data_IF_462710808430
#
_entry.id   IF_462710808430
#
_cell.length_a   1.000
_cell.length_b   1.000
_cell.length_c   1.000
_cell.angle_alpha   90.00
_cell.angle_beta   90.00
_cell.angle_gamma   90.00
#
_symmetry.space_group_name_H-M   'P 1'
#
loop_
_entity.id
_entity.type
_entity.pdbx_description
1 polymer ?
#
# COMPACT_ATOMS: atom_id res chain seq x y z
N UNK A 1 -23.82 7.85 -3.45
CA UNK A 1 -23.47 7.35 -2.10
C UNK A 1 -22.99 8.03 -1.06
N UNK A 2 -23.21 7.74 0.23
CA UNK A 2 -22.77 8.74 1.33
C UNK A 2 -21.89 8.64 1.21
N UNK A 3 -20.92 9.89 1.90
CA UNK A 3 -19.76 10.58 2.15
C UNK A 3 -19.28 10.27 3.60
N UNK A 4 -18.41 9.15 3.83
CA UNK A 4 -18.16 9.05 5.22
C UNK A 4 -16.60 9.19 5.48
N UNK A 5 -15.76 9.69 4.28
CA UNK A 5 -15.01 10.67 4.38
C UNK A 5 -14.59 12.04 4.61
N UNK A 6 -15.70 12.43 4.33
CA UNK A 6 -15.86 13.92 5.18
C UNK A 6 -15.31 14.11 6.63
N UNK A 7 -14.33 14.85 6.60
CA UNK A 7 -14.05 15.37 8.21
C UNK A 7 -13.53 14.27 8.80
N UNK A 8 -12.80 13.22 8.19
CA UNK A 8 -11.92 12.11 8.55
C UNK A 8 -10.25 12.52 8.39
N UNK A 9 -9.91 12.06 9.39
CA UNK A 9 -8.42 12.43 9.79
C UNK A 9 -7.56 11.02 9.51
N UNK A 10 -6.95 11.19 8.23
CA UNK A 10 -6.47 9.86 7.81
C UNK A 10 -4.66 9.83 7.88
N UNK A 11 -3.90 9.10 8.48
CA UNK A 11 -2.59 9.23 8.65
C UNK A 11 -1.87 7.85 7.22
N UNK A 12 -1.53 8.32 6.47
CA UNK A 12 -0.71 7.56 4.97
C UNK A 12 0.68 7.73 4.83
N UNK A 13 1.30 6.56 4.87
CA UNK A 13 2.84 6.30 5.44
C UNK A 13 2.92 6.13 3.34
N UNK A 14 3.80 6.79 3.40
CA UNK A 14 4.56 6.29 1.99
C UNK A 14 3.95 7.19 1.33
N UNK A 15 3.65 8.52 1.51
CA UNK A 15 2.31 9.41 1.02
C UNK A 15 2.94 10.39 0.29
N UNK A 16 4.75 9.84 -0.23
CA UNK A 16 6.14 10.66 -1.28
C UNK A 16 5.83 10.45 -2.68
N UNK A 17 4.99 9.27 -3.23
CA UNK A 17 4.95 8.51 -4.26
C UNK A 17 3.61 7.25 -4.28
N UNK A 18 3.37 6.65 -5.84
CA UNK A 18 2.55 5.61 -5.92
C UNK A 18 1.27 6.17 -5.28
N UNK A 19 0.54 4.53 -4.72
CA UNK A 19 -1.09 4.46 -3.93
C UNK A 19 -0.59 5.55 -2.87
N UNK A 20 0.39 5.90 -1.98
CA UNK A 20 0.35 6.97 -0.96
C UNK A 20 -0.07 8.43 -1.55
N UNK A 21 0.53 8.54 -2.36
CA UNK A 21 0.43 9.97 -3.08
C UNK A 21 -1.50 10.21 -3.52
N UNK A 22 -1.52 9.10 -5.08
CA UNK A 22 -3.18 8.98 -4.84
C UNK A 22 -4.50 9.12 -4.40
N UNK A 23 -4.16 8.23 -2.56
CA UNK A 23 -4.96 7.77 -2.06
C UNK A 23 -5.16 9.54 -0.96
N UNK A 24 -4.15 10.31 -0.68
CA UNK A 24 -3.98 11.04 0.00
C UNK A 24 -4.56 12.55 -1.13
N UNK A 25 -4.60 12.53 -1.92
CA UNK A 25 -5.24 13.69 -3.02
C UNK A 25 -6.83 12.94 -3.51
N UNK A 26 -7.16 11.50 -3.68
CA UNK A 26 -8.53 11.12 -3.64
C UNK A 26 -8.99 11.24 -2.25
N UNK A 27 -8.80 11.30 -1.26
CA UNK A 27 -9.20 11.22 0.07
C UNK A 27 -9.72 12.93 0.43
N UNK A 28 -8.50 13.54 0.40
CA UNK A 28 -9.00 14.85 0.70
C UNK A 28 -9.84 15.37 -0.10
N UNK A 29 -9.88 14.96 -1.73
CA UNK A 29 -10.96 15.81 -2.74
C UNK A 29 -12.43 15.32 -2.30
N UNK A 30 -12.37 14.28 -1.46
CA UNK A 30 -13.36 13.78 -0.90
C UNK A 30 -14.29 14.39 0.85
N UNK A 31 -13.06 15.37 1.20
CA UNK A 31 -13.56 15.97 2.63
C UNK A 31 -12.29 15.68 3.68
N UNK A 32 -11.72 14.93 3.61
CA UNK A 32 -11.16 14.31 4.40
C UNK A 32 -9.63 15.45 4.52
N UNK A 33 -9.13 14.65 5.60
CA UNK A 33 -7.79 15.80 6.54
C UNK A 33 -6.98 14.37 6.08
N UNK A 34 -5.65 14.86 5.67
CA UNK A 34 -4.64 13.72 5.58
C UNK A 34 -3.37 14.18 6.31
N UNK A 35 -2.85 13.66 6.81
CA UNK A 35 -1.47 13.59 7.20
C UNK A 35 -0.40 12.39 6.23
N UNK A 36 -0.05 13.76 5.48
CA UNK A 36 1.28 13.06 4.46
C UNK A 36 2.35 12.42 4.98
N UNK A 37 3.11 10.97 5.47
CA UNK A 37 3.92 10.72 5.63
C UNK A 37 5.14 10.03 5.25
N UNK A 38 6.24 10.14 5.09
CA UNK A 38 7.59 9.70 4.26
C UNK A 38 8.46 10.17 4.76
N UNK A 39 9.90 9.45 4.25
CA UNK A 39 11.09 9.82 4.39
C UNK A 39 11.44 10.84 3.12
N UNK A 40 10.87 10.91 2.39
CA UNK A 40 11.11 11.90 0.91
C UNK A 40 9.89 12.68 0.84
N UNK A 41 10.75 14.21 1.81
CA UNK A 41 10.39 15.71 1.44
C UNK A 41 10.07 15.87 0.20
N UNK A 42 10.87 15.67 -0.99
CA UNK A 42 10.07 16.27 -2.01
C UNK A 42 8.71 15.36 -2.73
N UNK A 43 8.62 14.49 -2.41
CA UNK A 43 7.73 13.51 -2.79
C UNK A 43 6.70 14.25 -2.16
N UNK A 44 6.69 14.41 -0.55
CA UNK A 44 5.43 14.77 -0.11
C UNK A 44 4.81 16.28 -0.53
N UNK A 45 6.26 17.18 -0.71
CA UNK A 45 5.55 18.50 -0.93
C UNK A 45 4.61 18.33 -2.95
N UNK A 46 4.94 16.92 -3.38
CA UNK A 46 4.07 17.52 -4.58
C UNK A 46 3.27 16.60 -4.60
N UNK A 47 2.93 15.51 -3.42
CA UNK A 47 1.94 15.02 -3.27
C UNK A 47 0.65 15.93 -2.81
N UNK A 48 0.93 17.02 -1.70
CA UNK A 48 0.10 17.87 -1.31
C UNK A 48 -0.29 19.47 -2.01
N UNK A 49 0.61 19.58 -3.58
CA UNK A 49 0.38 21.01 -4.15
C UNK A 49 -0.82 20.82 -4.54
N UNK A 50 -1.94 19.50 -4.75
CA UNK A 50 -3.31 19.79 -4.85
C UNK A 50 -4.31 19.85 -3.86
N UNK A 51 -3.76 19.41 -2.73
CA UNK A 51 -4.31 19.18 -1.23
C UNK A 51 -4.80 21.01 -0.80
N UNK A 52 -6.09 21.22 -0.06
CA UNK A 52 -6.06 22.56 0.47
C UNK A 52 -5.20 22.46 2.06
N UNK A 53 -4.77 23.60 2.30
CA UNK A 53 -3.55 23.75 3.10
C UNK A 53 -4.01 23.47 4.72
N UNK A 54 -5.36 23.52 5.02
CA UNK A 54 -6.24 23.14 5.81
C UNK A 54 -6.44 21.80 6.25
N UNK A 55 -6.18 20.78 4.78
CA UNK A 55 -6.65 19.54 5.02
C UNK A 55 -5.54 18.69 5.21
N UNK A 56 -4.09 19.03 4.89
CA UNK A 56 -3.23 18.63 4.97
C UNK A 56 -1.98 18.72 6.06
N UNK A 57 -1.21 17.77 6.24
CA UNK A 57 -0.47 17.91 7.75
C UNK A 57 1.04 16.85 6.73
N UNK A 58 1.97 17.78 6.45
CA UNK A 58 3.19 16.89 6.01
C UNK A 58 4.12 16.51 7.02
N UNK A 59 4.26 15.40 7.41
CA UNK A 59 4.87 14.74 8.26
C UNK A 59 6.79 13.91 7.73
N UNK A 60 8.09 14.19 7.52
CA UNK A 60 8.90 13.96 7.62
C UNK A 60 9.02 12.98 8.65
N UNK A 61 8.92 11.34 8.35
CA UNK A 61 8.92 10.53 9.41
C UNK A 61 10.01 9.43 8.82
N UNK A 62 10.44 8.16 9.58
CA UNK A 62 10.84 7.05 8.83
C UNK A 62 9.98 6.12 9.74
N UNK A 63 9.21 5.07 9.21
CA UNK A 63 8.45 4.37 9.96
C UNK A 63 9.34 3.51 10.82
N UNK A 64 10.35 2.24 10.16
CA UNK A 64 10.82 1.90 11.48
C UNK A 64 11.25 2.89 12.49
N UNK A 65 10.92 3.97 12.74
CA UNK A 65 11.23 4.87 14.32
C UNK A 65 10.12 4.92 14.78
N UNK A 66 9.73 3.82 16.11
CA UNK A 66 8.76 3.74 16.83
C UNK A 66 8.64 5.34 17.64
N UNK A 67 9.50 6.14 17.97
CA UNK A 67 9.55 7.43 17.93
C UNK A 67 9.22 8.40 17.15
N UNK A 68 9.43 8.20 15.60
CA UNK A 68 8.58 8.63 14.53
C UNK A 68 7.13 9.02 14.38
N UNK A 69 6.53 7.60 14.79
CA UNK A 69 5.41 7.25 14.40
C UNK A 69 4.62 7.75 15.60
N UNK A 70 5.31 7.79 17.17
CA UNK A 70 4.29 8.38 18.17
C UNK A 70 4.41 10.27 17.59
N UNK A 71 5.09 10.68 17.26
CA UNK A 71 5.52 11.48 16.47
C UNK A 71 4.41 12.15 15.67
N UNK A 72 3.70 11.33 14.59
CA UNK A 72 3.65 11.49 13.53
C UNK A 72 1.96 11.41 14.19
N UNK A 73 1.56 10.44 15.17
CA UNK A 73 0.61 10.26 15.97
C UNK A 73 -0.05 11.69 16.22
N UNK A 74 0.80 12.02 17.37
CA UNK A 74 0.70 13.13 18.43
C UNK A 74 0.26 14.54 17.56
N UNK A 75 1.02 15.05 16.58
CA UNK A 75 0.49 16.05 15.42
C UNK A 75 -0.73 16.41 14.34
N UNK A 76 -0.92 14.65 14.48
CA UNK A 76 -2.39 14.33 13.64
C UNK A 76 -2.89 15.01 14.57
N UNK A 77 -3.13 13.96 16.09
CA UNK A 77 -4.20 14.92 16.77
C UNK A 77 -4.04 16.47 17.14
N UNK A 78 -3.21 17.08 17.24
CA UNK A 78 -3.00 18.40 17.74
C UNK A 78 -3.48 18.77 16.65
N UNK A 79 -3.37 18.96 15.27
CA UNK A 79 -3.56 19.46 13.91
C UNK A 79 -5.37 19.07 13.57
N UNK A 80 -5.58 17.67 14.23
CA UNK A 80 -7.05 17.51 13.33
C UNK A 80 -8.14 16.95 14.26
N UNK A 81 -7.71 17.15 15.61
CA UNK A 81 -8.27 16.63 16.94
C UNK A 81 -8.50 14.75 17.26
N UNK A 82 -8.27 14.42 15.48
CA UNK A 82 -8.58 12.93 16.38
C UNK A 82 -8.02 11.90 15.02
N UNK A 83 -7.36 10.64 15.53
CA UNK A 83 -7.47 10.12 14.04
C UNK A 83 -8.53 8.55 13.78
N UNK A 84 -8.76 9.00 12.31
CA UNK A 84 -9.61 7.85 12.11
C UNK A 84 -9.76 6.47 11.35
N UNK A 85 -8.31 7.23 10.35
CA UNK A 85 -7.63 5.60 9.39
C UNK A 85 -6.14 5.79 9.10
N UNK A 86 -5.55 5.08 9.68
CA UNK A 86 -4.21 4.09 9.49
C UNK A 86 -3.92 3.93 7.76
N UNK A 87 -3.56 4.60 7.34
CA UNK A 87 -3.18 3.53 6.04
C UNK A 87 -1.47 2.85 6.45
N UNK A 88 -1.12 1.78 6.85
CA UNK A 88 0.01 1.34 6.23
C UNK A 88 0.54 0.73 5.14
N UNK A 89 1.27 2.25 4.08
CA UNK A 89 1.13 1.51 2.85
C UNK A 89 3.18 2.14 2.43
N UNK A 90 3.60 2.15 3.34
CA UNK A 90 5.05 3.03 3.04
C UNK A 90 5.70 0.97 2.99
N UNK A 91 6.96 0.67 1.90
CA UNK A 91 7.26 -0.08 1.41
C UNK A 91 8.20 -0.14 0.26
N UNK A 92 8.86 -1.65 0.26
CA UNK A 92 10.01 -2.09 -0.29
C UNK A 92 10.02 -3.44 -0.76
N UNK A 93 10.46 -3.33 -2.03
CA UNK A 93 9.99 -4.61 -2.78
C UNK A 93 11.51 -5.35 -3.61
N UNK A 94 12.68 -5.97 -2.96
CA UNK A 94 13.87 -6.26 -3.02
C UNK A 94 13.66 -8.08 -3.79
N UNK A 95 13.18 -8.18 -4.65
CA UNK A 95 13.50 -9.39 -5.47
C UNK A 95 14.58 -9.57 -5.88
N UNK A 96 14.66 -11.18 -4.97
CA UNK A 96 16.29 -12.15 -5.26
C UNK A 96 16.27 -12.91 -5.15
N UNK A 97 16.67 -13.94 -5.85
CA UNK A 97 16.87 -15.51 -5.02
C UNK A 97 17.63 -15.41 -4.01
N UNK A 98 17.68 -16.85 -3.24
CA UNK A 98 18.22 -17.10 -2.06
C UNK A 98 20.15 -16.84 -2.41
N UNK A 99 20.37 -17.08 -3.58
CA UNK A 99 21.83 -17.49 -4.34
C UNK A 99 22.29 -16.24 -4.13
N UNK A 100 21.16 -14.82 -4.45
CA UNK A 100 22.12 -13.71 -4.31
C UNK A 100 21.95 -13.07 -2.86
N UNK A 101 22.07 -13.70 -2.15
CA UNK A 101 22.73 -13.25 -0.74
C UNK A 101 23.57 -12.08 -0.41
N UNK A 102 24.81 -12.20 -1.44
CA UNK A 102 25.66 -11.42 -0.64
C UNK A 102 25.31 -9.91 -1.29
N UNK A 103 24.57 -9.98 -2.47
CA UNK A 103 23.97 -8.54 -2.65
C UNK A 103 23.07 -8.02 -2.30
N UNK A 104 21.91 -9.07 -1.62
CA UNK A 104 20.48 -8.85 -1.54
C UNK A 104 20.31 -8.50 0.32
N UNK A 105 21.06 -9.22 1.03
CA UNK A 105 21.21 -9.19 2.43
C UNK A 105 20.90 -7.96 3.19
N UNK A 106 21.41 -6.86 3.24
CA UNK A 106 21.30 -5.60 3.31
C UNK A 106 19.45 -4.73 3.05
N UNK A 107 19.31 -5.40 1.54
CA UNK A 107 18.42 -4.72 1.49
C UNK A 107 16.96 -5.63 1.78
N UNK A 108 17.30 -7.28 2.06
CA UNK A 108 16.41 -7.79 2.85
C UNK A 108 15.88 -6.89 4.32
N UNK A 109 17.36 -7.24 4.98
CA UNK A 109 17.14 -6.36 6.68
C UNK A 109 16.10 -5.34 6.69
N UNK A 110 16.75 -4.29 5.57
CA UNK A 110 15.47 -2.86 5.86
C UNK A 110 14.45 -3.12 5.07
N UNK A 111 13.83 -4.69 3.94
CA UNK A 111 12.85 -5.24 3.69
C UNK A 111 11.74 -5.29 4.35
N UNK A 112 12.84 -6.29 6.06
CA UNK A 112 11.90 -6.36 7.11
C UNK A 112 11.63 -5.37 8.16
N UNK A 113 12.26 -4.12 8.10
CA UNK A 113 11.97 -3.22 8.79
C UNK A 113 10.94 -2.25 8.41
N UNK A 114 11.24 -2.26 7.22
CA UNK A 114 10.16 -1.40 6.58
C UNK A 114 8.63 -1.95 6.51
N UNK A 115 8.54 -3.21 6.09
CA UNK A 115 7.70 -3.64 5.84
C UNK A 115 6.81 -4.59 6.87
N UNK A 116 7.50 -4.98 7.71
CA UNK A 116 6.66 -5.49 9.08
C UNK A 116 7.15 -4.46 10.25
N UNK A 117 8.20 -3.97 10.82
CA UNK A 117 8.55 -3.43 11.86
C UNK A 117 7.55 -1.81 11.38
N UNK A 118 7.53 -1.38 10.43
CA UNK A 118 7.09 -0.03 10.16
C UNK A 118 5.48 -0.26 10.06
N UNK A 119 4.79 -1.46 10.00
CA UNK A 119 3.64 -1.53 9.73
C UNK A 119 3.42 -1.78 11.68
N UNK A 120 4.13 -2.37 12.50
CA UNK A 120 3.33 -2.67 14.02
C UNK A 120 3.64 -1.11 14.45
N UNK A 121 4.62 -0.47 13.79
CA UNK A 121 4.56 1.18 14.82
C UNK A 121 3.38 1.95 14.14
N UNK A 122 3.05 1.60 12.77
CA UNK A 122 2.23 2.50 12.38
C UNK A 122 0.86 2.19 13.46
N UNK A 123 0.06 0.94 13.04
CA UNK A 123 -0.53 0.42 14.31
C UNK A 123 -0.80 0.72 15.79
N UNK A 124 0.72 0.38 16.16
CA UNK A 124 1.01 0.74 17.78
C UNK A 124 0.90 2.76 18.03
N UNK A 125 0.99 3.85 17.01
CA UNK A 125 0.97 4.78 17.11
C UNK A 125 -0.65 5.06 17.39
N UNK A 126 -1.38 4.41 16.42
CA UNK A 126 -2.65 4.99 16.41
C UNK A 126 -4.04 3.53 17.63
N UNK A 127 -3.02 2.85 18.38
CA UNK A 127 -4.04 1.65 18.92
C UNK A 127 -4.84 2.24 19.68
N UNK A 128 -4.28 2.90 21.30
CA UNK A 128 -4.71 3.24 22.33
C UNK A 128 -5.64 4.34 22.03
N UNK A 129 -5.18 5.10 21.09
CA UNK A 129 -6.68 6.21 20.66
C UNK A 129 -7.87 5.90 20.11
N UNK A 130 -7.59 4.99 19.18
CA UNK A 130 -8.54 3.96 18.55
C UNK A 130 -9.29 3.51 19.29
N UNK A 131 -9.13 2.74 20.27
CA UNK A 131 -9.75 1.70 21.16
C UNK A 131 -10.24 2.63 22.22
N UNK A 132 -9.95 3.93 22.79
CA UNK A 132 -10.11 4.38 23.64
C UNK A 132 -11.41 5.19 23.07
N UNK A 133 -11.18 5.86 21.40
CA UNK A 133 -12.54 6.13 21.03
C UNK A 133 -13.78 4.76 20.75
N UNK A 134 -13.78 3.45 20.83
CA UNK A 134 -14.21 2.46 20.33
C UNK A 134 -14.13 2.53 18.47
N UNK A 135 -13.57 3.48 18.15
CA UNK A 135 -13.66 3.52 16.51
C UNK A 135 -12.48 3.75 15.60
N UNK A 136 -11.86 2.73 15.18
CA UNK A 136 -10.73 2.87 14.08
C UNK A 136 -11.01 2.24 12.69
N UNK A 137 -10.18 2.70 11.47
CA UNK A 137 -9.94 1.57 10.72
C UNK A 137 -8.19 1.70 10.02
N UNK A 138 -7.71 0.31 10.31
CA UNK A 138 -6.26 -0.09 9.96
C UNK A 138 -6.38 -0.34 8.83
N UNK A 139 -5.76 -0.17 7.86
CA UNK A 139 -5.63 -0.72 6.07
C UNK A 139 -3.96 -0.66 5.83
N UNK A 140 -3.75 -1.86 5.79
CA UNK A 140 -2.33 -2.67 5.22
C UNK A 140 -2.20 -3.08 4.01
N UNK A 141 -1.26 -2.70 3.35
CA UNK A 141 -0.51 -2.85 2.58
C UNK A 141 -0.42 -4.16 2.09
N UNK A 142 -0.65 -5.04 1.87
CA UNK A 142 0.07 -6.37 1.77
C UNK A 142 0.17 -6.27 -0.04
N UNK A 143 -0.36 -8.02 -0.61
CA UNK A 143 0.21 -8.21 -1.86
C UNK A 143 -0.18 -9.53 -2.29
N UNK A 144 -0.38 -9.80 -3.63
CA UNK A 144 -0.25 -11.17 -4.14
C UNK A 144 0.72 -12.17 -3.65
N UNK A 145 1.79 -11.20 -3.63
CA UNK A 145 3.07 -12.46 -3.19
C UNK A 145 3.03 -12.81 -1.51
N UNK A 146 2.34 -12.60 -0.85
CA UNK A 146 1.47 -12.89 0.51
C UNK A 146 0.59 -14.04 0.03
N UNK A 147 0.63 -14.63 -0.72
CA UNK A 147 -0.35 -15.56 -0.78
C UNK A 147 0.12 -16.88 -0.66
N UNK A 148 0.95 -17.20 -1.89
CA UNK A 148 1.65 -18.80 -1.68
C UNK A 148 3.23 -18.20 -2.57
N UNK A 149 4.21 -18.89 -1.89
CA UNK A 149 5.60 -18.56 -2.05
C UNK A 149 6.17 -18.87 -4.02
N UNK A 150 6.62 -17.84 -4.17
CA UNK A 150 7.22 -18.06 -6.01
C UNK A 150 8.53 -17.74 -5.59
N UNK A 151 9.19 -18.44 -6.38
CA UNK A 151 10.96 -17.89 -6.61
C UNK A 151 10.90 -16.41 -6.82
N UNK A 152 12.02 -16.17 -6.06
CA UNK A 152 12.60 -14.92 -6.33
C UNK A 152 11.76 -13.84 -5.40
N UNK A 153 10.72 -14.28 -4.60
CA UNK A 153 9.67 -13.44 -3.38
C UNK A 153 10.23 -13.51 -1.98
N UNK A 154 11.00 -14.20 -1.83
CA UNK A 154 11.61 -15.14 -0.63
C UNK A 154 11.09 -13.90 0.53
N UNK A 155 12.11 -12.95 0.83
CA UNK A 155 11.93 -12.27 2.21
C UNK A 155 10.77 -11.30 1.71
N UNK A 156 10.42 -10.49 0.55
CA UNK A 156 9.50 -9.64 0.34
C UNK A 156 7.94 -10.19 0.35
N UNK A 157 7.70 -11.49 0.15
CA UNK A 157 6.83 -12.33 0.28
C UNK A 157 6.96 -12.76 1.64
N UNK A 158 7.63 -13.14 2.48
CA UNK A 158 7.75 -13.44 3.65
C UNK A 158 6.91 -12.46 4.42
N UNK A 159 7.71 -10.92 4.43
CA UNK A 159 7.04 -9.55 4.83
C UNK A 159 5.59 -9.65 4.33
N UNK A 160 5.12 -9.73 3.46
CA UNK A 160 3.35 -9.91 3.02
C UNK A 160 2.59 -10.78 3.37
N UNK A 161 3.29 -12.37 4.03
CA UNK A 161 2.13 -12.61 4.93
C UNK A 161 2.44 -12.33 6.34
N UNK A 162 3.54 -12.03 6.76
CA UNK A 162 3.59 -11.41 8.23
C UNK A 162 2.19 -10.34 8.25
N UNK A 163 2.56 -9.35 7.24
CA UNK A 163 1.21 -8.38 6.92
C UNK A 163 -0.29 -8.74 7.40
N UNK A 164 -0.58 -10.08 6.50
CA UNK A 164 -1.60 -10.62 6.27
C UNK A 164 -1.78 -11.11 8.15
N UNK A 165 -1.31 -11.88 8.58
CA UNK A 165 -1.13 -12.14 9.78
C UNK A 165 -1.48 -10.90 10.94
N UNK A 166 -0.64 -10.29 10.53
CA UNK A 166 -0.97 -9.12 12.01
C UNK A 166 -2.00 -8.73 11.74
N UNK A 167 -2.56 -8.13 10.95
CA UNK A 167 -3.69 -7.49 10.22
C UNK A 167 -5.06 -8.35 10.91
N UNK A 168 -4.88 -9.79 10.47
CA UNK A 168 -6.05 -10.70 11.43
C UNK A 168 -5.73 -10.70 12.64
N UNK A 169 -4.91 -11.09 13.40
CA UNK A 169 -4.58 -10.67 14.96
C UNK A 169 -5.31 -9.43 15.60
N UNK A 170 -4.73 -8.45 14.98
CA UNK A 170 -5.16 -7.21 15.61
C UNK A 170 -7.22 -6.95 14.93
N UNK A 171 -7.27 -7.67 13.97
CA UNK A 171 -8.79 -7.99 14.20
C UNK A 171 -9.93 -8.55 15.08
N UNK A 172 -9.19 -9.60 15.23
CA UNK A 172 -9.38 -10.52 16.86
C UNK A 172 -9.41 -9.49 17.84
N UNK A 173 -7.98 -9.20 18.20
CA UNK A 173 -8.13 -8.57 19.42
C UNK A 173 -8.86 -7.26 19.76
N UNK A 174 -9.21 -6.43 18.12
CA UNK A 174 -9.67 -5.13 18.19
C UNK A 174 -11.60 -5.03 18.25
N UNK A 175 -12.22 -6.53 18.15
CA UNK A 175 -13.38 -7.16 17.67
C UNK A 175 -14.29 -5.89 18.32
N UNK A 176 -15.08 -5.62 16.86
CA UNK A 176 -16.38 -4.46 17.33
C UNK A 176 -15.69 -2.96 17.45
N UNK A 177 -14.31 -2.88 17.13
CA UNK A 177 -13.91 -1.18 18.05
C UNK A 177 -13.13 -1.50 16.42
N UNK A 178 -12.02 -1.65 16.24
CA UNK A 178 -11.54 -1.33 14.96
C UNK A 178 -11.67 -1.78 13.52
N UNK A 179 -12.12 -1.24 12.47
CA UNK A 179 -12.15 -1.99 11.29
C UNK A 179 -10.55 -2.36 10.75
N UNK A 180 -10.50 -3.62 10.38
CA UNK A 180 -8.83 -3.97 9.52
C UNK A 180 -9.03 -4.45 7.80
N UNK A 181 -8.87 -3.28 7.15
CA UNK A 181 -8.59 -4.09 5.79
C UNK A 181 -7.01 -4.29 5.17
N UNK A 182 -7.27 -5.81 5.02
CA UNK A 182 -5.58 -6.23 4.06
C UNK A 182 -5.90 -5.20 2.47
N UNK A 183 -4.78 -4.70 1.83
CA UNK A 183 -5.19 -4.49 0.41
C UNK A 183 -4.08 -5.61 0.01
N UNK A 184 -4.47 -5.97 -1.34
CA UNK A 184 -3.42 -6.88 -1.94
C UNK A 184 -3.42 -6.64 -3.85
N UNK A 185 -2.60 -5.70 -4.18
CA UNK A 185 -2.58 -5.21 -5.24
C UNK A 185 -1.51 -6.54 -5.93
N UNK A 186 -2.53 -6.59 -7.11
CA UNK A 186 -1.38 -7.33 -8.62
C UNK A 186 -0.08 -6.80 -8.87
N UNK A 187 0.40 -6.92 -10.14
CA UNK A 187 1.55 -6.11 -10.36
C UNK A 187 0.80 -4.48 -10.78
N UNK A 188 1.48 -3.53 -10.72
CA UNK A 188 1.34 -1.97 -11.30
C UNK A 188 2.73 -1.67 -11.42
N UNK A 189 3.03 -1.13 -12.44
CA UNK A 189 4.30 -0.92 -12.84
C UNK A 189 4.77 0.67 -12.88
N UNK A 190 3.46 1.47 -12.46
CA UNK A 190 2.89 2.79 -12.75
C UNK A 190 3.60 2.98 -11.08
N UNK A 191 4.16 2.03 -10.29
CA UNK A 191 4.64 2.31 -8.75
C UNK A 191 6.30 2.20 -8.46
N UNK A 192 6.66 3.26 -7.23
CA UNK A 192 8.08 3.17 -7.18
C UNK A 192 9.35 1.66 -6.78
N UNK A 193 7.89 0.89 -6.58
CA UNK A 193 8.33 -0.06 -5.82
C UNK A 193 9.43 -1.37 -6.73
N UNK A 194 9.28 -1.05 -8.19
CA UNK A 194 9.67 -1.70 -9.49
C UNK A 194 11.23 -1.66 -9.07
N UNK A 195 11.60 0.10 -9.01
CA UNK A 195 12.94 0.22 -8.75
C UNK A 195 13.85 -0.31 -7.69
N UNK A 196 13.22 -1.17 -6.45
CA UNK A 196 13.69 -1.95 -5.46
C UNK A 196 13.84 -3.51 -5.95
N UNK A 197 13.90 -3.89 -7.01
CA UNK A 197 14.24 -5.00 -7.40
C UNK A 197 15.70 -5.38 -7.58
N UNK A 198 16.33 -6.17 -7.39
CA UNK A 198 17.74 -6.56 -7.15
C UNK A 198 18.48 -7.23 -8.09
N UNK A 199 17.23 -8.38 -8.33
CA UNK A 199 17.62 -9.47 -9.72
C UNK A 199 16.23 -9.13 -10.71
N UNK A 200 16.14 -8.88 -11.57
CA UNK A 200 15.29 -8.77 -12.68
C UNK A 200 14.97 -10.45 -12.78
N UNK A 201 15.21 -11.36 -13.05
CA UNK A 201 15.00 -12.65 -12.88
C UNK A 201 14.27 -13.01 -11.90
N UNK A 202 14.50 -12.60 -10.79
CA UNK A 202 13.42 -13.04 -9.69
C UNK A 202 11.65 -12.34 -9.53
N UNK A 203 11.87 -11.60 -10.87
CA UNK A 203 10.38 -10.88 -10.39
C UNK A 203 9.60 -11.95 -11.31
N UNK A 204 10.48 -12.89 -12.31
CA UNK A 204 9.42 -13.57 -13.32
C UNK A 204 8.66 -15.14 -12.25
N UNK A 205 9.34 -15.21 -11.61
CA UNK A 205 8.36 -16.28 -10.59
C UNK A 205 7.02 -16.38 -10.41
N UNK A 206 6.04 -15.11 -9.87
CA UNK A 206 5.05 -15.28 -10.07
C UNK A 206 4.37 -15.51 -11.66
N UNK A 207 4.62 -15.17 -12.51
CA UNK A 207 3.85 -15.67 -13.88
C UNK A 207 4.32 -16.71 -14.02
N UNK A 208 5.18 -17.61 -13.77
CA UNK A 208 5.08 -19.17 -13.82
C UNK A 208 5.08 -19.11 -15.63
N UNK A 209 3.91 -20.98 -15.77
CA UNK A 209 3.99 -20.66 -16.91
C UNK A 209 3.57 -19.81 -18.05
N UNK A 210 3.38 -18.86 -17.23
CA UNK A 210 2.61 -17.34 -18.16
C UNK A 210 3.94 -16.64 -18.88
N UNK A 211 5.29 -16.70 -18.63
CA UNK A 211 6.72 -16.25 -18.78
C UNK A 211 6.68 -15.62 -20.27
N UNK A 212 6.70 -16.91 -21.13
CA UNK A 212 6.61 -16.57 -22.64
C UNK A 212 6.07 -15.52 -23.35
N UNK A 213 4.51 -15.82 -22.87
CA UNK A 213 3.40 -15.21 -23.55
C UNK A 213 3.50 -13.55 -22.78
N UNK A 214 3.90 -13.37 -21.43
CA UNK A 214 4.13 -11.87 -20.54
C UNK A 214 5.19 -11.54 -21.04
N UNK A 215 6.43 -11.97 -21.43
CA UNK A 215 7.37 -11.56 -22.40
C UNK A 215 7.62 -10.76 -23.41
N UNK A 216 6.58 -11.55 -24.23
CA UNK A 216 6.37 -10.99 -25.62
C UNK A 216 5.27 -9.63 -25.58
N UNK A 217 4.57 -9.80 -24.77
CA UNK A 217 3.66 -8.81 -24.46
C UNK A 217 4.25 -7.22 -23.61
N UNK A 218 5.44 -7.59 -22.60
CA UNK A 218 5.97 -6.54 -21.99
C UNK A 218 6.74 -5.72 -23.46
N UNK A 219 7.66 -6.59 -24.25
CA UNK A 219 7.93 -6.43 -25.23
C UNK A 219 7.53 -5.71 -26.48
N UNK A 220 6.26 -6.13 -26.75
CA UNK A 220 5.33 -5.21 -27.57
C UNK A 220 4.57 -3.72 -26.78
N UNK A 221 4.63 -4.02 -25.71
CA UNK A 221 4.03 -2.57 -24.90
C UNK A 221 5.53 -1.68 -25.19
N UNK A 222 6.57 -1.88 -24.66
CA UNK A 222 7.67 -1.19 -24.75
C UNK A 222 7.89 -0.44 -26.20
N UNK A 223 8.05 -1.07 -26.96
CA UNK A 223 7.97 -0.41 -28.43
C UNK A 223 6.96 -0.11 -29.11
N UNK A 224 5.87 -0.43 -28.23
CA UNK A 224 4.43 0.93 -28.81
C UNK A 224 3.65 -0.16 -29.46
N UNK A 225 4.22 -1.23 -29.80
CA UNK A 225 3.38 -1.70 -30.71
C UNK A 225 2.30 -2.89 -30.36
N UNK A 226 1.93 -3.29 -29.10
CA UNK A 226 0.65 -3.48 -28.17
C UNK A 226 -0.52 -3.44 -28.57
N UNK A 227 -1.47 -4.66 -28.81
CA UNK A 227 -3.08 -4.67 -29.28
C UNK A 227 -2.81 -3.33 -28.60
N UNK A 228 -4.23 -2.46 -28.77
CA UNK A 228 -5.24 -1.22 -27.57
C UNK A 228 -5.79 -2.20 -27.01
N UNK A 229 -6.40 -3.47 -27.01
CA UNK A 229 -7.30 -4.14 -26.63
C UNK A 229 -6.49 -4.72 -24.54
N UNK A 230 -4.89 -4.44 -25.01
CA UNK A 230 -4.27 -5.17 -23.70
C UNK A 230 -4.00 -3.56 -22.71
N UNK A 231 -4.06 -2.49 -23.06
CA UNK A 231 -3.45 -1.37 -22.66
C UNK A 231 -4.68 -0.63 -22.30
N UNK A 232 -5.96 -1.09 -22.55
CA UNK A 232 -7.52 -0.40 -22.77
C UNK A 232 -8.72 -1.15 -21.10
N UNK A 233 -8.83 -0.24 -19.99
CA UNK A 233 -9.50 -0.80 -18.98
C UNK A 233 -11.12 -1.39 -18.98
N UNK A 234 -11.16 -0.92 -20.49
CA UNK A 234 -13.04 -1.47 -21.13
C UNK A 234 -12.97 -2.84 -21.33
N UNK A 235 -11.72 -3.63 -21.76
CA UNK A 235 -11.27 -4.50 -22.56
C UNK A 235 -10.61 -5.70 -21.15
N UNK A 236 -11.69 -6.90 -21.32
CA UNK A 236 -10.98 -8.32 -20.45
C UNK A 236 -9.46 -8.38 -20.97
N UNK A 237 -8.88 -8.29 -21.74
CA UNK A 237 -7.55 -8.31 -22.00
C UNK A 237 -6.61 -7.81 -21.56
N UNK A 238 -6.92 -6.38 -20.58
CA UNK A 238 -6.33 -5.36 -20.01
C UNK A 238 -5.13 -5.63 -19.20
N UNK A 239 -3.87 -5.62 -19.29
CA UNK A 239 -2.93 -6.33 -18.76
C UNK A 239 -2.11 -5.22 -17.52
N UNK A 240 -2.02 -4.45 -17.82
CA UNK A 240 -1.41 -3.22 -17.46
C UNK A 240 -2.41 -2.17 -16.24
N UNK A 241 -2.21 -2.77 -14.95
CA UNK A 241 -3.22 -2.70 -13.86
C UNK A 241 -2.75 -0.59 -13.66
N UNK A 242 -4.17 0.29 -13.56
CA UNK A 242 -3.30 1.36 -13.23
C UNK A 242 -3.44 1.66 -11.71
N UNK A 243 -2.93 2.59 -11.13
CA UNK A 243 -2.77 2.26 -9.49
C UNK A 243 -3.62 3.26 -8.94
N UNK A 244 -4.33 4.10 -10.05
CA UNK A 244 -5.68 4.73 -9.97
C UNK A 244 -6.84 3.79 -9.35
N UNK A 245 -6.92 2.99 -10.59
CA UNK A 245 -8.32 1.78 -10.04
C UNK A 245 -7.75 0.80 -8.17
N UNK A 246 -6.46 0.59 -7.71
CA UNK A 246 -6.06 0.39 -6.14
C UNK A 246 -6.53 1.50 -5.49
N UNK A 247 -6.28 3.08 -6.12
CA UNK A 247 -6.53 3.95 -4.98
C UNK A 247 -7.97 3.88 -4.76
N UNK A 248 -8.75 3.70 -5.97
CA UNK A 248 -9.90 3.60 -5.25
C UNK A 248 -10.61 2.73 -4.81
N UNK A 249 -10.20 1.55 -4.84
CA UNK A 249 -10.34 0.51 -4.26
C UNK A 249 -10.47 1.04 -2.73
N UNK A 250 -8.81 1.06 -2.25
CA UNK A 250 -8.42 2.16 -0.91
C UNK A 250 -9.70 3.00 -0.59
N UNK A 251 -10.01 3.70 -0.96
CA UNK A 251 -11.06 4.61 -1.07
C UNK A 251 -12.33 4.26 -0.83
N UNK A 252 -12.81 3.40 -1.44
CA UNK A 252 -14.18 2.46 -1.26
C UNK A 252 -13.73 1.89 -0.19
N UNK A 253 -12.83 1.11 0.47
CA UNK A 253 -13.05 0.58 1.81
C UNK A 253 -12.86 1.44 2.92
N UNK A 254 -12.51 2.53 2.98
CA UNK A 254 -12.17 3.82 3.73
C UNK A 254 -13.84 4.56 3.97
N UNK A 255 -15.16 4.67 2.33
CA UNK A 255 -16.11 5.37 2.70
C UNK A 255 -17.00 4.32 2.85
N UNK A 256 -16.31 3.59 4.17
CA UNK A 256 -17.97 2.38 4.30
C UNK A 256 -18.20 3.09 5.84
N UNK A 257 -19.25 2.52 6.26
CA UNK A 257 -20.03 3.58 7.43
C UNK A 257 -19.15 1.98 8.71
N UNK A 258 -18.91 2.78 9.47
CA UNK A 258 -18.49 1.67 10.94
C UNK A 258 -18.53 0.49 11.14
N UNK A 259 -19.97 0.26 10.83
CA UNK A 259 -20.32 -1.04 11.41
C UNK A 259 -19.93 -2.23 10.25
N UNK A 260 -19.46 -1.41 8.53
CA UNK A 260 -19.00 -2.66 7.66
C UNK A 260 -17.61 -2.46 7.49
N UNK A 261 -16.89 -3.23 6.79
CA UNK A 261 -15.56 -3.54 6.94
C UNK A 261 -15.47 -4.46 5.41
N UNK A 262 -14.82 -3.79 4.51
CA UNK A 262 -14.01 -5.17 3.93
C UNK A 262 -12.76 -5.87 4.78
N UNK A 263 -12.88 -7.09 5.18
CA UNK A 263 -11.53 -7.79 5.28
C UNK A 263 -10.22 -8.29 4.42
N UNK A 264 -10.40 -8.62 3.41
CA UNK A 264 -9.60 -8.28 2.31
C UNK A 264 -9.64 -7.96 0.73
N UNK A 265 -9.57 -7.45 0.38
CA UNK A 265 -9.64 -7.01 -1.20
C UNK A 265 -8.14 -6.77 -1.96
N UNK A 266 -8.36 -7.85 -3.21
CA UNK A 266 -7.38 -8.08 -4.18
C UNK A 266 -7.72 -7.77 -5.15
N UNK A 267 -6.63 -6.39 -6.43
CA UNK A 267 -7.05 -5.75 -7.18
C UNK A 267 -6.30 -6.24 -8.05
N UNK A 268 -7.04 -6.77 -9.76
CA UNK A 268 -6.46 -7.00 -10.14
C UNK A 268 -5.88 -6.56 -12.00
N UNK A 269 -5.66 -6.98 -12.73
CA UNK A 269 -6.24 -6.46 -14.24
C UNK A 269 -6.48 -7.89 -14.81
N UNK A 270 -7.44 -7.99 -15.28
CA UNK A 270 -8.11 -8.99 -16.18
C UNK A 270 -7.33 -10.15 -16.58
N UNK A 271 -6.65 -9.42 -17.55
CA UNK A 271 -5.70 -9.97 -18.46
C UNK A 271 -4.27 -9.93 -18.09
N UNK A 272 -4.12 -10.15 -16.48
CA UNK A 272 -2.73 -10.13 -16.15
C UNK A 272 -2.17 -11.69 -16.18
N UNK A 273 -1.19 -11.92 -16.07
CA UNK A 273 -0.58 -13.60 -16.82
C UNK A 273 0.02 -13.81 -14.90
N UNK A 274 -0.27 -13.45 -13.62
CA UNK A 274 0.19 -13.60 -12.36
C UNK A 274 -0.46 -14.93 -11.98
N UNK A 275 -0.20 -16.18 -11.56
CA UNK A 275 -0.40 -17.30 -11.34
C UNK A 275 -1.24 -17.53 -9.37
N UNK A 276 -0.91 -16.44 -9.04
CA UNK A 276 -1.64 -16.27 -7.77
C UNK A 276 -3.12 -15.31 -7.26
#
# INVERSE_FOLDING_TARGET
MTNYLSGKSIIITGAGSGFGRLVSQKASAMGANVVCVDINEAGLSETVEVIPEAQHLVVKADVTSASDMKRVAAQAIEKFGQIDVIMNNAGIMPLAFFSDHAQALDKWHQCLDVNIKGVVNGIACVYDHMMERGEGHVINMSSIFGNYPVEGSNIYGATKVAVDYLSESLRVETHGKIKVTIVKPTGVLSTGLVGGIINPEAAVGIIGHNVEKHSQRMEALMAGEIDKDYINPEKSQYINLDASYVADQIINAMNLPQGVSLGSVTIRATGDAYIL
#
